data_IF_609663921633
#
_entry.id   IF_609663921633
#
_cell.length_a   1.000
_cell.length_b   1.000
_cell.length_c   1.000
_cell.angle_alpha   90.00
_cell.angle_beta   90.00
_cell.angle_gamma   90.00
#
_symmetry.space_group_name_H-M   'P 1'
#
loop_
_entity.id
_entity.type
_entity.pdbx_description
1 polymer ?
#
# COMPACT_ATOMS: atom_id res chain seq x y z
N UNK A 1 -27.68 -16.69 2.50
CA UNK A 1 -26.73 -15.75 3.05
C UNK A 1 -25.84 -17.05 3.32
N UNK A 2 -26.49 -18.05 4.59
CA UNK A 2 -25.83 -19.27 4.55
C UNK A 2 -25.03 -19.72 3.35
N UNK A 3 -26.07 -20.14 1.97
CA UNK A 3 -25.22 -20.44 0.75
C UNK A 3 -23.56 -19.88 0.27
N UNK A 4 -23.39 -18.29 0.46
CA UNK A 4 -22.37 -17.96 0.14
C UNK A 4 -21.46 -18.10 0.99
N UNK A 5 -21.51 -17.99 2.25
CA UNK A 5 -20.84 -18.51 3.83
C UNK A 5 -20.13 -19.96 3.26
N UNK A 6 -21.02 -20.71 2.70
CA UNK A 6 -20.52 -22.48 2.60
C UNK A 6 -20.13 -22.54 1.41
N UNK A 7 -20.35 -21.46 0.49
CA UNK A 7 -19.35 -21.76 -1.39
C UNK A 7 -18.25 -21.20 -0.40
N UNK A 8 -17.62 -19.75 0.22
CA UNK A 8 -16.36 -19.75 0.76
C UNK A 8 -15.60 -20.44 1.63
N UNK A 9 -16.53 -21.56 2.33
CA UNK A 9 -15.73 -22.63 3.10
C UNK A 9 -15.24 -23.15 2.35
N UNK A 10 -15.34 -23.96 1.24
CA UNK A 10 -15.47 -25.00 0.32
C UNK A 10 -14.55 -24.43 -0.64
N UNK A 11 -14.44 -22.86 -1.36
CA UNK A 11 -13.48 -22.56 -1.83
C UNK A 11 -11.85 -22.80 -1.08
N UNK A 12 -12.13 -22.45 0.68
CA UNK A 12 -10.89 -22.53 0.94
C UNK A 12 -10.62 -23.79 1.53
N UNK A 13 -11.54 -24.77 1.75
CA UNK A 13 -10.90 -26.30 1.66
C UNK A 13 -10.52 -27.01 0.37
N UNK A 14 -10.86 -26.46 -0.55
CA UNK A 14 -9.72 -26.61 -1.70
C UNK A 14 -8.52 -26.57 -2.02
N UNK A 15 -7.68 -25.10 -1.51
CA UNK A 15 -7.06 -24.58 -2.01
C UNK A 15 -5.66 -25.52 -1.48
N UNK A 16 -4.88 -26.14 -2.16
CA UNK A 16 -3.90 -26.69 -2.09
C UNK A 16 -2.40 -26.12 -1.58
N UNK A 17 -1.50 -26.70 -1.37
CA UNK A 17 -0.16 -26.05 -1.08
C UNK A 17 0.71 -24.84 -1.80
N UNK A 18 -0.25 -25.49 -3.49
CA UNK A 18 0.59 -24.47 -4.52
C UNK A 18 -0.20 -23.27 -4.66
N UNK A 19 -1.50 -23.29 -4.15
CA UNK A 19 -1.90 -22.02 -4.10
C UNK A 19 -1.95 -21.36 -3.04
N UNK A 20 -1.42 -22.07 -1.89
CA UNK A 20 -0.85 -21.18 -0.37
C UNK A 20 -0.10 -20.36 -1.10
N UNK A 21 1.09 -21.09 -1.48
CA UNK A 21 2.48 -20.81 -1.63
C UNK A 21 2.59 -19.16 -2.74
N UNK A 22 1.69 -19.61 -3.30
CA UNK A 22 1.50 -18.69 -4.79
C UNK A 22 0.76 -17.16 -3.94
N UNK A 23 0.17 -17.49 -2.96
CA UNK A 23 -0.84 -16.57 -2.31
C UNK A 23 0.12 -15.81 -0.59
N UNK A 24 0.92 -16.68 -0.65
CA UNK A 24 2.54 -15.91 -0.10
C UNK A 24 3.22 -14.96 -0.68
N UNK A 25 4.02 -15.65 -1.68
CA UNK A 25 4.44 -14.77 -2.66
C UNK A 25 3.92 -13.82 -3.04
N UNK A 26 2.74 -13.60 -3.64
CA UNK A 26 2.01 -12.25 -3.88
C UNK A 26 1.91 -11.26 -2.83
N UNK A 27 1.73 -11.96 -1.45
CA UNK A 27 1.61 -11.20 -0.40
C UNK A 27 3.09 -10.30 0.35
N UNK A 28 4.04 -11.44 -0.24
CA UNK A 28 5.41 -10.92 0.22
C UNK A 28 5.61 -9.44 -1.20
N UNK A 29 5.34 -9.74 -2.28
CA UNK A 29 5.53 -8.66 -2.79
C UNK A 29 4.99 -7.97 -2.67
N UNK A 30 3.86 -7.49 -2.45
CA UNK A 30 2.82 -6.47 -1.91
C UNK A 30 3.53 -6.12 -0.66
N UNK A 31 3.95 -6.60 -0.13
CA UNK A 31 4.85 -6.15 1.59
C UNK A 31 5.87 -5.20 1.17
N UNK A 32 6.41 -5.63 0.04
CA UNK A 32 7.58 -5.23 -0.26
C UNK A 32 7.79 -3.90 -0.87
N UNK A 33 6.85 -3.89 -1.87
CA UNK A 33 6.47 -2.81 -2.57
C UNK A 33 5.55 -1.67 -1.38
N UNK A 34 4.98 -1.99 -0.49
CA UNK A 34 5.12 -1.05 0.35
C UNK A 34 5.87 -0.37 0.96
N UNK A 35 6.98 -1.38 1.47
CA UNK A 35 7.87 -0.79 2.04
C UNK A 35 8.62 0.04 1.60
N UNK A 36 8.94 -0.19 0.15
CA UNK A 36 9.86 0.46 -0.89
C UNK A 36 9.03 1.72 -1.13
N UNK A 37 7.65 1.72 -1.00
CA UNK A 37 6.83 3.44 -1.24
C UNK A 37 7.00 3.98 -0.15
N UNK A 38 6.71 3.11 0.95
CA UNK A 38 7.28 3.69 2.33
C UNK A 38 8.22 4.93 2.43
N UNK A 39 9.48 3.66 2.12
CA UNK A 39 10.92 4.41 1.89
C UNK A 39 10.91 5.64 1.32
N UNK A 40 10.38 6.00 0.11
CA UNK A 40 10.55 6.82 -0.91
C UNK A 40 9.72 7.85 -0.16
N UNK A 41 8.74 7.50 0.34
CA UNK A 41 7.61 8.55 1.09
C UNK A 41 8.81 9.36 2.35
N UNK A 42 9.03 8.50 2.99
CA UNK A 42 9.91 8.74 4.15
C UNK A 42 11.12 9.88 3.71
N UNK A 43 11.66 9.78 2.59
CA UNK A 43 12.77 10.38 1.90
C UNK A 43 12.35 11.74 1.23
N UNK A 44 10.78 11.95 0.90
CA UNK A 44 10.18 13.06 0.74
C UNK A 44 9.92 13.76 1.89
N UNK A 45 10.04 13.31 3.16
CA UNK A 45 9.96 14.13 4.15
C UNK A 45 8.87 13.79 4.83
N UNK A 46 7.72 12.73 4.39
CA UNK A 46 6.74 12.35 5.28
C UNK A 46 6.77 11.78 6.81
N UNK A 47 5.70 12.10 7.36
CA UNK A 47 5.76 11.93 8.54
C UNK A 47 6.23 13.27 9.39
N UNK A 48 6.53 14.25 8.91
CA UNK A 48 7.06 15.20 9.48
C UNK A 48 6.04 16.47 8.63
N UNK A 49 5.52 17.89 9.91
CA UNK A 49 5.38 19.11 9.68
C UNK A 49 6.35 19.96 8.97
N UNK A 50 6.17 20.43 7.70
CA UNK A 50 6.75 21.62 7.06
C UNK A 50 6.34 22.84 6.65
N UNK A 51 6.68 23.92 6.68
CA UNK A 51 6.33 25.35 6.19
C UNK A 51 6.80 25.22 4.82
N UNK A 52 5.92 25.76 4.37
CA UNK A 52 6.43 26.04 2.60
C UNK A 52 6.08 27.40 2.38
N UNK A 53 6.72 28.56 2.40
CA UNK A 53 6.24 29.85 2.13
C UNK A 53 6.16 30.43 1.01
N UNK A 54 6.82 29.48 -0.16
CA UNK A 54 6.64 29.85 -1.94
C UNK A 54 5.58 28.84 -2.26
N UNK A 55 4.75 29.32 -3.00
CA UNK A 55 3.88 29.02 -4.11
C UNK A 55 4.63 27.91 -4.69
N UNK A 56 5.74 28.20 -5.82
CA UNK A 56 6.67 27.32 -6.45
C UNK A 56 7.16 26.05 -5.60
N UNK A 57 7.57 26.46 -4.29
CA UNK A 57 8.15 25.61 -3.70
C UNK A 57 6.74 24.23 -3.38
N UNK A 58 5.84 25.10 -2.69
CA UNK A 58 4.99 23.92 -2.77
C UNK A 58 3.71 23.29 -4.19
N UNK A 59 3.99 23.68 -5.06
CA UNK A 59 3.82 22.88 -6.03
C UNK A 59 4.83 22.03 -6.22
N UNK A 60 5.91 21.88 -6.09
CA UNK A 60 6.85 21.71 -6.63
C UNK A 60 7.09 20.38 -5.86
N UNK A 61 6.95 20.69 -4.37
CA UNK A 61 6.60 19.70 -3.77
C UNK A 61 5.88 18.42 -3.55
N UNK A 62 4.12 19.36 -4.10
CA UNK A 62 2.98 18.28 -3.96
C UNK A 62 3.04 17.67 -5.13
N UNK A 63 3.92 18.07 -6.36
CA UNK A 63 3.69 17.02 -8.02
C UNK A 63 5.07 15.81 -7.16
N UNK A 64 6.17 15.87 -6.56
CA UNK A 64 7.08 15.03 -6.05
C UNK A 64 6.42 13.95 -5.26
N UNK A 65 5.15 13.99 -5.00
CA UNK A 65 4.49 12.99 -4.30
C UNK A 65 3.19 12.47 -4.68
N UNK A 66 2.61 11.26 -4.56
CA UNK A 66 1.59 11.22 -4.55
C UNK A 66 0.60 11.47 -3.50
N UNK A 67 1.38 11.30 -2.53
CA UNK A 67 0.63 11.84 -1.22
C UNK A 67 0.92 12.95 -0.43
N UNK A 68 0.02 14.06 -0.12
CA UNK A 68 0.38 14.96 0.81
C UNK A 68 -0.82 15.74 1.31
N UNK A 69 -0.54 16.15 2.84
CA UNK A 69 -1.81 16.70 3.21
C UNK A 69 -1.33 18.13 3.48
N UNK A 70 -2.42 19.22 3.31
CA UNK A 70 -1.99 20.62 3.44
C UNK A 70 -2.87 21.37 4.53
N UNK A 71 -2.92 22.13 4.75
CA UNK A 71 -3.89 23.23 5.63
C UNK A 71 -3.46 24.49 5.83
#
# INVERSE_FOLDING_TARGET
>A
MEDKLDEEISALNRLDLDDLEVLRERRLQQKKKMAEKRSRWISLGHGKYTEIFSEKDFFSTVKASDRVCHF
#
